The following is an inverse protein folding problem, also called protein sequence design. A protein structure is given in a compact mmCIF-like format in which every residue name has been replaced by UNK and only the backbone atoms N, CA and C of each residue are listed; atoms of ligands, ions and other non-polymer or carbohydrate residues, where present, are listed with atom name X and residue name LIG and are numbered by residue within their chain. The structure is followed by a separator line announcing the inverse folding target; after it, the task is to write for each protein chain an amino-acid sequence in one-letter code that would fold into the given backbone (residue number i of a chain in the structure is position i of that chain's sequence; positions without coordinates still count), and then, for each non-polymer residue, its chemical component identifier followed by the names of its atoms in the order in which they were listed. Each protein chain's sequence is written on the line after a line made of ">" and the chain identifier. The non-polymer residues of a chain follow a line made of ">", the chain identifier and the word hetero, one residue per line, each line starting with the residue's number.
data_IF_278042217644
#
_entry.id   IF_278042217644
#
_cell.length_a   1.000
_cell.length_b   1.000
_cell.length_c   1.000
_cell.angle_alpha   90.00
_cell.angle_beta   90.00
_cell.angle_gamma   90.00
#
_symmetry.space_group_name_H-M   'P 1'
#
loop_
_entity.id
_entity.type
_entity.pdbx_description
1 polymer ?
#
# COMPACT_ATOMS: atom_id res chain seq x y z
N UNK A 1 3.41 4.70 -20.08
CA UNK A 1 2.78 3.58 -20.63
C UNK A 1 3.79 2.95 -21.98
N UNK A 2 4.21 1.72 -22.07
CA UNK A 2 4.99 1.26 -23.08
C UNK A 2 4.20 0.40 -23.97
N UNK A 3 3.73 0.58 -25.12
CA UNK A 3 3.08 0.19 -26.09
C UNK A 3 3.70 0.09 -27.48
N UNK A 4 4.53 -1.58 -27.70
CA UNK A 4 4.98 -2.35 -29.05
C UNK A 4 4.66 -2.03 -30.35
N UNK A 5 5.09 -1.82 -31.51
CA UNK A 5 4.11 -2.23 -32.74
C UNK A 5 3.84 -3.95 -32.99
N UNK A 6 5.03 -4.56 -32.68
CA UNK A 6 4.86 -5.90 -32.51
C UNK A 6 4.25 -6.90 -31.54
N UNK A 7 3.58 -7.12 -31.45
CA UNK A 7 2.36 -8.02 -30.81
C UNK A 7 2.92 -9.25 -29.85
N UNK A 8 4.49 -9.84 -30.32
CA UNK A 8 4.88 -10.48 -29.67
C UNK A 8 5.82 -10.08 -28.39
N UNK A 9 6.57 -8.95 -29.07
CA UNK A 9 7.46 -7.98 -28.39
C UNK A 9 6.51 -7.05 -27.30
N UNK A 10 5.00 -6.94 -27.87
CA UNK A 10 4.27 -6.14 -26.74
C UNK A 10 3.97 -7.19 -25.59
N UNK A 11 3.89 -8.19 -26.04
CA UNK A 11 3.47 -9.28 -24.48
C UNK A 11 4.56 -9.44 -23.61
N UNK A 12 5.57 -9.85 -24.13
CA UNK A 12 7.13 -9.17 -23.56
C UNK A 12 7.30 -7.78 -22.73
N UNK A 13 6.77 -7.13 -23.16
CA UNK A 13 6.82 -5.75 -22.27
C UNK A 13 5.67 -5.64 -21.06
N UNK A 14 4.30 -6.23 -21.73
CA UNK A 14 3.62 -6.02 -20.72
C UNK A 14 4.22 -7.10 -19.22
N UNK A 15 4.51 -7.95 -19.79
CA UNK A 15 5.23 -8.83 -18.56
C UNK A 15 5.76 -8.07 -17.77
N UNK A 16 6.94 -7.59 -18.36
CA UNK A 16 8.09 -6.45 -17.46
C UNK A 16 7.34 -5.64 -16.87
N UNK A 17 5.96 -4.84 -17.62
CA UNK A 17 5.39 -3.74 -16.97
C UNK A 17 4.69 -4.27 -15.06
N UNK A 18 4.32 -6.03 -15.83
CA UNK A 18 3.04 -6.41 -14.28
C UNK A 18 4.61 -6.78 -12.63
N UNK A 19 5.95 -6.66 -13.32
CA UNK A 19 6.76 -6.69 -12.72
C UNK A 19 7.08 -5.36 -11.59
N UNK A 20 7.34 -4.43 -12.48
CA UNK A 20 7.61 -2.73 -11.99
C UNK A 20 6.32 -2.45 -11.26
N UNK A 21 4.72 -2.69 -11.88
CA UNK A 21 3.98 -2.33 -11.20
C UNK A 21 3.46 -3.03 -9.67
N UNK A 22 3.85 -4.54 -9.67
CA UNK A 22 3.89 -5.27 -8.45
C UNK A 22 5.20 -4.50 -7.40
N UNK A 23 6.40 -4.05 -8.02
CA UNK A 23 6.74 -3.52 -6.87
C UNK A 23 6.96 -2.24 -6.35
N UNK A 24 5.78 -1.56 -7.37
CA UNK A 24 5.33 -0.13 -6.89
C UNK A 24 4.35 -0.27 -6.15
N UNK A 25 3.15 -1.45 -6.05
CA UNK A 25 2.42 -1.77 -5.58
C UNK A 25 2.44 -2.10 -3.95
N UNK A 26 3.28 -2.68 -3.71
CA UNK A 26 4.21 -3.32 -2.44
C UNK A 26 5.07 -2.24 -1.56
N UNK A 27 5.89 -1.76 -2.09
CA UNK A 27 6.94 -1.00 -1.62
C UNK A 27 7.09 0.12 -2.37
N UNK A 28 6.44 0.79 -3.06
CA UNK A 28 6.24 2.70 -3.52
C UNK A 28 7.68 2.51 -4.28
N UNK A 29 8.30 2.01 -4.56
CA UNK A 29 9.81 1.94 -5.47
C UNK A 29 10.33 0.94 -5.74
N UNK A 30 11.45 1.37 -6.54
CA UNK A 30 12.52 -0.20 -6.90
C UNK A 30 11.76 -0.67 -8.39
N UNK A 31 11.27 0.15 -9.32
CA UNK A 31 10.44 -0.34 -10.44
C UNK A 31 11.44 -0.55 -11.21
N UNK A 32 12.33 -0.02 -11.03
CA UNK A 32 13.56 0.06 -12.29
C UNK A 32 14.33 -1.47 -11.73
N UNK A 33 14.78 -0.83 -10.51
CA UNK A 33 15.32 -1.84 -10.00
C UNK A 33 14.52 -4.05 -10.35
N UNK A 34 13.70 -3.84 -10.02
CA UNK A 34 12.87 -4.77 -10.43
C UNK A 34 13.11 -5.13 -12.28
N UNK A 35 12.56 -4.20 -12.54
CA UNK A 35 12.79 -4.71 -14.17
C UNK A 35 14.30 -4.80 -14.60
N UNK A 36 15.39 -4.25 -14.20
CA UNK A 36 16.58 -4.71 -14.63
C UNK A 36 17.05 -6.24 -14.04
N UNK A 37 16.36 -6.15 -13.12
CA UNK A 37 16.41 -7.87 -12.65
C UNK A 37 15.66 -8.49 -13.24
N UNK A 38 14.47 -8.58 -13.67
CA UNK A 38 13.56 -9.14 -14.44
C UNK A 38 14.40 -9.45 -15.87
N UNK A 39 15.26 -8.76 -16.62
CA UNK A 39 15.84 -8.89 -17.78
C UNK A 39 16.96 -9.75 -17.52
N UNK A 40 18.08 -9.49 -16.15
CA UNK A 40 19.27 -10.45 -15.88
C UNK A 40 18.21 -11.90 -15.90
N UNK A 41 17.68 -12.26 -14.73
CA UNK A 41 16.84 -13.45 -14.77
C UNK A 41 16.63 -14.38 -15.97
N UNK A 42 16.05 -13.55 -17.04
CA UNK A 42 15.10 -14.49 -18.38
C UNK A 42 16.60 -14.42 -19.32
N UNK A 43 17.33 -13.19 -19.36
CA UNK A 43 18.56 -13.52 -19.98
C UNK A 43 19.52 -15.28 -20.00
N UNK A 44 19.95 -15.14 -18.31
CA UNK A 44 20.82 -16.19 -17.87
C UNK A 44 19.68 -17.62 -17.39
N UNK A 45 18.64 -17.18 -17.60
CA UNK A 45 17.32 -18.82 -17.76
C UNK A 45 17.76 -18.68 -18.67
N UNK A 46 16.97 -18.16 -20.24
CA UNK A 46 17.35 -18.59 -21.39
C UNK A 46 18.28 -19.25 -21.52
N UNK A 47 19.60 -19.01 -21.25
CA UNK A 47 20.77 -19.86 -21.77
C UNK A 47 20.63 -21.12 -21.20
N UNK A 48 20.57 -21.24 -20.13
CA UNK A 48 19.98 -22.48 -19.08
C UNK A 48 19.07 -23.58 -20.04
N UNK A 49 17.94 -22.77 -20.16
CA UNK A 49 16.82 -23.82 -21.46
C UNK A 49 17.13 -24.34 -22.41
N UNK A 50 18.01 -23.45 -23.55
CA UNK A 50 18.26 -23.69 -24.98
C UNK A 50 19.77 -24.55 -24.51
N UNK A 51 19.97 -24.38 -23.43
CA UNK A 51 21.19 -25.55 -23.54
C UNK A 51 20.18 -27.03 -22.76
N UNK A 52 18.68 -26.84 -22.54
CA UNK A 52 18.12 -28.31 -22.89
C UNK A 52 17.83 -28.53 -21.28
N UNK A 53 17.85 -27.60 -19.91
CA UNK A 53 17.68 -27.85 -18.63
C UNK A 53 16.15 -27.33 -18.77
N UNK A 54 15.70 -28.26 -17.98
CA UNK A 54 13.62 -27.89 -17.56
C UNK A 54 13.56 -26.75 -17.08
N UNK A 55 12.67 -26.38 -17.61
CA UNK A 55 12.34 -24.49 -17.22
C UNK A 55 11.94 -24.81 -15.53
N UNK A 56 11.37 -25.91 -15.45
CA UNK A 56 10.50 -26.01 -14.35
C UNK A 56 11.36 -26.24 -12.64
N UNK A 57 12.53 -27.14 -13.07
CA UNK A 57 13.68 -27.28 -12.14
C UNK A 57 14.68 -25.95 -12.32
N UNK A 58 14.70 -25.10 -13.50
CA UNK A 58 15.02 -24.00 -13.21
C UNK A 58 14.58 -23.04 -12.42
N UNK A 59 13.00 -22.58 -12.16
CA UNK A 59 12.12 -22.18 -11.66
C UNK A 59 12.27 -22.52 -10.14
N UNK A 60 12.00 -24.08 -9.59
CA UNK A 60 12.38 -24.07 -8.54
C UNK A 60 13.68 -23.87 -7.69
N UNK A 61 15.04 -23.94 -8.44
CA UNK A 61 16.36 -23.11 -7.85
C UNK A 61 15.93 -21.75 -8.14
N UNK A 62 15.15 -20.99 -8.78
CA UNK A 62 15.04 -19.47 -8.64
C UNK A 62 14.71 -19.18 -7.31
N UNK A 63 13.42 -19.99 -7.27
CA UNK A 63 12.79 -19.74 -6.26
C UNK A 63 13.08 -20.04 -4.52
N UNK A 64 14.12 -20.86 -4.40
CA UNK A 64 15.12 -21.46 -3.83
C UNK A 64 16.31 -19.90 -3.41
N UNK A 65 17.21 -19.65 -4.48
CA UNK A 65 17.84 -18.81 -4.63
C UNK A 65 17.32 -17.51 -3.87
N UNK A 66 16.00 -17.18 -4.49
CA UNK A 66 15.06 -15.72 -3.57
C UNK A 66 15.32 -15.80 -2.47
N UNK A 67 14.75 -16.63 -1.78
CA UNK A 67 14.44 -17.12 -0.69
C UNK A 67 15.47 -16.97 0.25
N UNK A 68 16.29 -17.46 -0.08
CA UNK A 68 17.89 -17.18 0.88
C UNK A 68 18.00 -15.68 0.47
N UNK A 69 17.93 -14.99 -0.69
CA UNK A 69 18.87 -13.91 -0.57
C UNK A 69 17.90 -12.80 -0.08
N UNK A 70 16.49 -12.96 0.48
CA UNK A 70 15.45 -12.25 0.92
C UNK A 70 15.64 -12.25 2.45
N UNK A 71 16.21 -13.54 3.29
CA UNK A 71 16.39 -13.40 4.64
C UNK A 71 17.72 -12.62 4.74
N UNK A 72 18.76 -12.75 3.81
CA UNK A 72 19.82 -12.23 3.63
C UNK A 72 19.78 -10.55 3.87
N UNK A 73 18.99 -10.13 2.79
CA UNK A 73 18.46 -8.53 2.63
C UNK A 73 17.79 -8.00 3.71
N UNK A 74 16.89 -9.24 4.68
CA UNK A 74 16.27 -8.37 5.94
C UNK A 74 17.39 -8.28 6.92
N UNK A 75 18.17 -8.88 6.89
CA UNK A 75 19.78 -9.09 7.60
C UNK A 75 20.42 -7.42 7.52
N UNK A 76 20.44 -6.98 6.06
CA UNK A 76 21.32 -5.88 5.60
C UNK A 76 20.58 -4.74 5.82
N UNK A 77 18.72 -4.51 5.82
CA UNK A 77 18.44 -3.98 5.86
C UNK A 77 18.40 -2.62 7.38
N UNK A 78 17.79 -1.46 7.31
CA UNK A 78 18.70 -0.51 8.51
C UNK A 78 16.87 0.21 9.12
N UNK A 79 16.31 -0.23 9.85
CA UNK A 79 15.81 0.47 10.37
C UNK A 79 15.25 1.83 10.00
N UNK A 80 14.12 2.49 9.43
CA UNK A 80 13.82 3.67 9.51
C UNK A 80 13.05 4.21 10.75
N UNK A 81 13.79 4.61 12.27
CA UNK A 81 13.62 5.18 12.86
C UNK A 81 13.37 6.54 13.53
N UNK A 82 14.23 7.32 12.40
CA UNK A 82 14.20 8.82 12.88
C UNK A 82 13.69 9.26 12.21
N UNK A 83 13.48 10.68 12.35
CA UNK A 83 12.30 11.43 11.45
C UNK A 83 13.68 11.86 10.52
N UNK A 84 14.69 11.95 9.92
CA UNK A 84 15.85 12.09 9.23
C UNK A 84 16.27 11.06 8.02
N UNK A 85 15.56 9.93 9.07
CA UNK A 85 15.86 8.50 7.89
C UNK A 85 14.58 8.71 6.93
N UNK A 86 13.34 9.25 7.18
CA UNK A 86 12.22 9.31 7.06
C UNK A 86 12.45 10.23 5.84
N UNK A 87 12.81 11.23 6.41
CA UNK A 87 13.03 12.67 4.94
C UNK A 87 13.58 12.14 3.96
N UNK A 88 14.86 11.49 4.24
CA UNK A 88 15.65 10.70 3.23
C UNK A 88 15.00 9.88 2.19
N UNK A 89 14.45 8.86 3.22
CA UNK A 89 13.77 7.80 1.95
C UNK A 89 12.64 8.46 1.36
N UNK A 90 11.67 9.18 1.91
CA UNK A 90 10.44 9.93 1.01
C UNK A 90 11.17 11.04 -0.09
N UNK A 91 12.10 11.82 0.23
CA UNK A 91 13.11 12.69 -0.72
C UNK A 91 13.46 11.78 -1.39
N UNK A 92 14.19 10.34 -2.05
CA UNK A 92 14.09 9.37 -2.96
C UNK A 92 13.29 9.11 -3.42
N UNK A 93 12.43 8.76 -2.80
CA UNK A 93 10.71 8.15 -3.45
C UNK A 93 10.11 9.35 -4.29
N UNK A 94 10.00 10.60 -3.97
CA UNK A 94 10.26 11.92 -4.64
C UNK A 94 10.64 12.21 -5.52
N UNK A 95 11.53 11.33 -6.16
CA UNK A 95 12.54 11.57 -7.47
C UNK A 95 13.64 12.73 -6.84
N UNK A 96 14.47 12.69 -5.78
CA UNK A 96 15.09 13.77 -4.84
C UNK A 96 14.63 15.00 -4.41
N UNK A 97 13.01 15.00 -4.35
CA UNK A 97 12.72 16.49 -3.99
C UNK A 97 12.58 16.27 -2.60
N UNK A 98 13.37 17.32 -2.35
CA UNK A 98 13.45 17.36 -0.76
C UNK A 98 12.27 18.16 -0.09
N UNK A 99 11.64 18.62 -0.28
CA UNK A 99 10.02 19.25 -0.11
C UNK A 99 9.11 18.07 0.40
N UNK A 100 8.76 17.47 -0.62
CA UNK A 100 8.08 16.52 -0.51
C UNK A 100 8.83 15.31 0.65
N UNK A 101 9.83 14.73 1.00
CA UNK A 101 10.59 14.35 2.04
C UNK A 101 10.30 15.33 3.08
N UNK A 102 10.34 16.40 3.70
CA UNK A 102 10.35 16.92 4.13
C UNK A 102 9.01 17.17 5.16
N UNK A 103 7.86 17.48 4.19
CA UNK A 103 6.64 17.10 4.85
C UNK A 103 5.98 15.55 4.89
N UNK A 104 6.71 14.48 4.48
CA UNK A 104 6.38 13.29 4.62
C UNK A 104 7.16 13.28 6.19
N UNK A 105 7.99 13.74 6.47
CA UNK A 105 9.20 13.19 7.36
C UNK A 105 7.65 14.37 8.99
N UNK A 106 7.64 15.10 8.60
CA UNK A 106 6.82 16.43 9.63
C UNK A 106 5.00 15.29 9.62
N UNK A 107 4.66 14.68 8.76
CA UNK A 107 3.19 14.32 8.83
C UNK A 107 3.78 13.37 9.74
N UNK A 108 4.58 12.00 9.63
CA UNK A 108 5.32 11.08 10.40
C UNK A 108 5.09 11.34 12.02
N UNK A 109 6.25 12.46 12.33
CA UNK A 109 6.39 13.27 13.41
C UNK A 109 4.67 13.49 14.52
N UNK A 110 3.94 13.61 13.61
CA UNK A 110 2.74 14.24 14.05
C UNK A 110 2.01 12.82 14.69
N UNK A 111 1.67 11.88 13.41
CA UNK A 111 0.46 11.04 13.66
C UNK A 111 1.60 9.65 13.90
N UNK A 112 2.52 9.84 13.50
CA UNK A 112 3.38 8.38 14.56
C UNK A 112 3.63 7.80 13.50
N UNK A 113 4.45 6.61 13.94
CA UNK A 113 4.82 5.27 12.95
C UNK A 113 3.33 4.10 12.64
N UNK A 114 2.33 5.09 13.36
CA UNK A 114 0.96 3.20 13.57
C UNK A 114 0.11 4.21 12.80
N UNK A 115 0.21 5.69 12.13
CA UNK A 115 -0.58 6.77 11.39
C UNK A 115 -0.55 6.57 9.84
N UNK A 116 -1.77 6.90 9.27
CA UNK A 116 -1.78 6.80 8.26
C UNK A 116 -1.44 7.70 7.50
N UNK A 117 -0.72 8.01 6.65
CA UNK A 117 -0.54 9.12 5.11
C UNK A 117 -1.30 8.88 4.34
N UNK A 118 -2.40 9.73 3.57
CA UNK A 118 -2.61 9.60 1.89
C UNK A 118 -2.30 10.80 1.82
N UNK A 119 -2.27 11.35 0.23
CA UNK A 119 -2.15 12.25 -0.68
C UNK A 119 -2.91 12.40 -1.56
N UNK A 120 -3.48 13.14 -1.62
CA UNK A 120 -4.72 13.61 -2.24
C UNK A 120 -4.32 15.35 -3.31
N UNK A 121 -4.79 15.17 -4.19
CA UNK A 121 -4.44 16.47 -5.14
C UNK A 121 -5.37 17.65 -4.52
N UNK A 122 -4.07 18.66 -3.95
CA UNK A 122 -4.63 19.98 -3.57
C UNK A 122 -5.51 21.05 -4.38
N UNK A 123 -5.96 22.17 -4.15
CA UNK A 123 -6.62 23.39 -4.76
C UNK A 123 -5.48 24.40 -4.96
N UNK A 124 -4.61 23.96 -4.08
CA UNK A 124 -3.32 25.38 -4.35
C UNK A 124 -2.27 24.72 -5.23
N UNK A 125 -1.54 25.86 -5.40
CA UNK A 125 -0.21 25.14 -6.03
C UNK A 125 0.99 24.90 -5.54
N UNK A 126 0.87 24.86 -3.69
CA UNK A 126 1.96 24.60 -2.88
C UNK A 126 1.46 22.88 -2.07
N UNK A 127 2.15 22.16 -1.70
CA UNK A 127 2.08 21.11 -0.78
C UNK A 127 1.70 21.75 0.64
N UNK A 128 0.16 20.87 0.49
CA UNK A 128 -0.08 21.99 2.09
C UNK A 128 -0.07 20.10 3.17
N UNK A 129 -0.02 20.57 4.47
CA UNK A 129 -0.26 18.71 5.22
C UNK A 129 -1.51 19.51 6.25
N UNK A 130 -2.28 18.65 5.92
CA UNK A 130 -3.23 18.55 7.33
C UNK A 130 -3.47 17.14 7.55
N UNK A 131 -3.55 17.34 9.07
CA UNK A 131 -3.75 16.51 10.10
C UNK A 131 -4.92 16.26 11.06
N UNK A 132 -5.66 15.05 10.65
CA UNK A 132 -6.85 14.67 11.53
C UNK A 132 -6.47 13.82 12.78
N UNK A 133 -6.89 14.40 13.69
CA UNK A 133 -6.89 13.55 14.66
C UNK A 133 -7.91 12.49 14.44
N UNK A 134 -7.27 11.16 14.35
CA UNK A 134 -7.97 9.71 13.75
C UNK A 134 -7.93 9.32 12.49
N UNK A 135 -8.81 8.60 12.06
CA UNK A 135 -8.94 7.94 11.25
C UNK A 135 -9.95 8.41 9.74
N UNK A 136 -9.36 8.70 8.64
CA UNK A 136 -10.29 8.90 7.71
C UNK A 136 -10.62 8.06 6.82
N UNK A 137 -11.93 7.48 6.31
CA UNK A 137 -11.96 6.14 5.07
C UNK A 137 -12.88 6.66 4.06
N UNK A 138 -12.67 6.62 3.07
CA UNK A 138 -13.54 6.59 2.11
C UNK A 138 -15.29 6.71 1.77
N UNK A 139 -15.61 5.21 2.62
CA UNK A 139 -16.73 5.22 3.14
C UNK A 139 -17.71 5.65 4.58
N UNK A 140 -18.91 6.41 4.23
CA UNK A 140 -19.48 6.55 5.52
C UNK A 140 -20.85 5.52 5.74
N UNK A 141 -21.67 6.41 6.08
CA UNK A 141 -23.04 5.64 6.58
C UNK A 141 -23.37 5.21 4.76
N UNK A 142 -24.09 4.37 4.85
CA UNK A 142 -25.04 2.84 4.19
C UNK A 142 -26.59 3.99 3.46
N UNK A 143 -26.74 4.15 4.55
CA UNK A 143 -28.31 4.64 3.90
C UNK A 143 -28.62 6.33 4.41
N UNK A 144 -28.72 7.05 3.84
CA UNK A 144 -29.38 8.78 4.50
C UNK A 144 -30.38 8.58 6.04
N UNK A 145 -30.71 7.25 6.39
CA UNK A 145 -31.47 6.79 7.46
C UNK A 145 -30.54 6.91 8.56
N UNK A 146 -29.84 6.79 8.46
CA UNK A 146 -28.81 7.02 9.44
C UNK A 146 -28.19 8.32 10.21
N UNK A 147 -28.75 9.61 9.44
CA UNK A 147 -28.30 10.87 9.51
C UNK A 147 -29.08 11.33 10.79
N UNK A 148 -28.09 11.87 11.53
CA UNK A 148 -28.88 12.19 12.77
C UNK A 148 -28.48 14.04 12.61
N UNK A 149 -27.39 14.50 11.82
CA UNK A 149 -27.69 15.40 11.69
C UNK A 149 -27.84 15.98 10.31
N UNK A 150 -28.93 16.62 10.07
CA UNK A 150 -29.70 17.09 8.98
C UNK A 150 -29.03 18.03 8.41
N UNK A 151 -29.21 19.14 9.07
CA UNK A 151 -28.37 20.37 8.85
C UNK A 151 -27.01 20.31 7.90
N UNK A 152 -26.48 19.35 8.52
CA UNK A 152 -25.08 19.26 7.41
C UNK A 152 -24.94 17.48 7.14
N UNK A 153 -26.30 17.36 6.69
CA UNK A 153 -26.22 15.83 6.00
C UNK A 153 -25.35 14.52 6.92
N UNK A 154 -24.82 15.19 8.17
CA UNK A 154 -23.79 14.03 8.69
C UNK A 154 -24.16 12.88 9.82
N UNK A 155 -23.55 11.39 10.24
CA UNK A 155 -23.83 11.49 11.37
C UNK A 155 -22.74 11.66 12.16
N UNK A 156 -23.45 12.21 13.46
CA UNK A 156 -22.26 12.56 14.34
C UNK A 156 -22.50 11.57 15.56
N UNK A 157 -21.20 10.84 15.96
CA UNK A 157 -21.56 9.88 17.45
C UNK A 157 -20.60 10.27 18.43
N UNK A 158 -20.79 10.63 19.71
CA UNK A 158 -20.20 10.95 20.65
C UNK A 158 -19.50 9.46 21.48
N UNK A 159 -18.31 9.32 21.65
CA UNK A 159 -17.91 7.94 22.45
C UNK A 159 -18.76 6.81 21.94
N UNK A 160 -18.59 6.66 20.40
CA UNK A 160 -19.50 5.24 20.09
C UNK A 160 -18.86 4.04 20.46
N UNK A 161 -19.41 2.99 20.51
CA UNK A 161 -18.46 1.65 20.61
C UNK A 161 -18.25 1.32 18.79
N UNK A 162 -17.06 0.86 18.31
CA UNK A 162 -17.13 0.50 17.57
C UNK A 162 -16.71 -1.01 17.22
N UNK A 163 -17.57 -1.71 16.43
CA UNK A 163 -17.73 -3.00 15.64
C UNK A 163 -17.07 -3.34 14.66
N UNK A 164 -15.53 -4.14 14.51
CA UNK A 164 -14.94 -4.44 13.41
C UNK A 164 -15.22 -5.55 13.18
N UNK A 165 -15.93 -5.87 11.68
CA UNK A 165 -15.92 -7.13 11.27
C UNK A 165 -15.52 -7.15 9.93
N UNK A 166 -14.99 -8.57 9.55
CA UNK A 166 -14.01 -8.75 8.70
C UNK A 166 -14.56 -9.51 7.38
N UNK A 167 -16.55 -10.05 7.99
CA UNK A 167 -17.59 -10.57 7.09
C UNK A 167 -18.22 -9.35 6.67
N UNK A 168 -19.30 -10.68 5.78
CA UNK A 168 -21.00 -9.17 5.63
C UNK A 168 -21.60 -10.19 6.47
N UNK A 169 -22.20 -9.29 7.41
CA UNK A 169 -23.52 -9.21 8.40
C UNK A 169 -24.54 -9.22 7.41
N UNK A 170 -25.42 -9.90 7.01
CA UNK A 170 -26.61 -10.19 6.54
C UNK A 170 -27.91 -10.41 7.64
N UNK A 171 -27.67 -10.98 8.59
CA UNK A 171 -28.86 -11.75 9.72
C UNK A 171 -28.47 -10.84 11.04
N UNK A 172 -29.81 -9.93 11.35
CA UNK A 172 -29.84 -9.20 12.50
C UNK A 172 -29.47 -9.70 14.02
N UNK A 173 -29.67 -11.58 13.70
CA UNK A 173 -29.48 -12.49 15.04
C UNK A 173 -28.44 -12.51 15.50
N UNK A 174 -26.98 -12.39 14.38
CA UNK A 174 -25.83 -12.74 14.91
C UNK A 174 -25.45 -11.27 15.64
N UNK A 175 -25.59 -10.31 15.01
CA UNK A 175 -25.83 -8.71 16.19
C UNK A 175 -26.28 -8.68 17.42
N UNK A 176 -27.28 -9.54 17.64
CA UNK A 176 -28.49 -9.05 18.99
C UNK A 176 -27.86 -8.93 19.95
N UNK A 177 -26.73 -9.84 20.45
CA UNK A 177 -26.18 -9.86 21.74
C UNK A 177 -24.97 -8.66 22.07
N UNK A 178 -24.57 -8.27 20.56
CA UNK A 178 -23.56 -7.15 20.67
C UNK A 178 -24.13 -5.79 21.37
N UNK A 179 -25.51 -5.77 20.41
CA UNK A 179 -26.44 -4.61 20.35
C UNK A 179 -27.25 -4.68 21.68
N UNK A 180 -27.67 -5.23 22.36
CA UNK A 180 -27.99 -5.69 23.65
C UNK A 180 -26.75 -5.02 24.59
N UNK A 181 -25.50 -5.44 24.34
CA UNK A 181 -25.10 -4.76 25.00
C UNK A 181 -24.30 -3.53 25.06
N UNK A 182 -24.37 -3.53 23.85
CA UNK A 182 -24.73 -1.29 23.64
C UNK A 182 -25.71 -0.13 24.22
N UNK A 183 -26.56 -1.29 23.71
CA UNK A 183 -28.17 -0.43 24.07
C UNK A 183 -28.12 -0.07 26.01
N UNK A 184 -27.60 -1.34 27.08
CA UNK A 184 -27.34 -1.59 28.39
C UNK A 184 -26.53 -0.47 28.58
N UNK A 185 -25.32 -0.56 27.70
CA UNK A 185 -24.66 0.94 28.35
C UNK A 185 -24.70 2.14 27.92
N UNK A 186 -26.02 2.25 27.25
CA UNK A 186 -26.13 3.32 26.85
C UNK A 186 -25.48 4.37 26.05
N UNK A 187 -24.55 3.97 25.24
CA UNK A 187 -23.83 4.67 24.36
C UNK A 187 -23.83 4.41 22.73
N UNK A 188 -23.92 5.09 21.60
CA UNK A 188 -24.52 4.86 20.61
C UNK A 188 -23.28 3.49 20.03
#
# INVERSE_FOLDING_TARGET
>A
EIELEDKFENMGAQMVKEVASKANDEAGDGTTTATVLAQAFVNEGLKSVTAGMNPMDLKRGIDQAVAAVVEELKKLSTPCDNTKSIEQVGTISANADKSVGEIIAQAMEKVGQEGVITVEEGQSLQNELDVVEGMQFDRGYLSPYFINNQEKMQVELEDPYILLVDKKISNIRELLPALENVAKAGKP
#
